data_IF_134371397987
#
_entry.id   IF_134371397987
#
_cell.length_a   1.000
_cell.length_b   1.000
_cell.length_c   1.000
_cell.angle_alpha   90.00
_cell.angle_beta   90.00
_cell.angle_gamma   90.00
#
_symmetry.space_group_name_H-M   'P 1'
#
loop_
_entity.id
_entity.type
_entity.pdbx_description
1 polymer ?
#
# COMPACT_ATOMS: atom_id res chain seq x y z
N UNK A 1 43.40 -41.11 3.98
CA UNK A 1 42.17 -40.63 4.72
C UNK A 1 41.48 -39.09 4.06
N UNK A 2 43.11 -38.40 3.48
CA UNK A 2 42.91 -36.56 3.41
C UNK A 2 42.38 -36.17 1.23
N UNK A 3 42.00 -37.35 0.48
CA UNK A 3 41.91 -36.86 -0.76
C UNK A 3 39.72 -36.70 -0.50
N UNK A 4 38.83 -37.29 0.37
CA UNK A 4 37.53 -37.59 0.13
C UNK A 4 37.43 -36.28 0.83
N UNK A 5 37.93 -35.12 1.79
CA UNK A 5 37.72 -34.21 2.40
C UNK A 5 37.60 -33.00 1.52
N UNK A 6 38.15 -32.65 0.46
CA UNK A 6 38.53 -31.78 -0.35
C UNK A 6 37.49 -31.66 -1.65
N UNK A 7 37.08 -32.45 -1.52
CA UNK A 7 35.64 -32.58 -2.92
C UNK A 7 34.10 -32.07 -2.03
N UNK A 8 33.97 -32.21 -0.75
CA UNK A 8 32.94 -31.81 -0.23
C UNK A 8 32.80 -29.94 -0.06
N UNK A 9 33.94 -29.65 0.00
CA UNK A 9 34.39 -28.30 0.10
C UNK A 9 33.47 -27.44 -0.47
N UNK A 10 33.41 -27.30 -1.69
CA UNK A 10 33.13 -26.68 -2.87
C UNK A 10 31.48 -26.46 -3.26
N UNK A 11 30.56 -27.97 -2.61
CA UNK A 11 29.29 -28.45 -2.82
C UNK A 11 28.57 -27.41 -1.49
N UNK A 12 29.39 -27.19 -0.19
CA UNK A 12 28.61 -26.23 0.52
C UNK A 12 28.79 -24.92 0.60
N UNK A 13 29.57 -24.99 -0.40
CA UNK A 13 29.30 -22.94 -0.85
C UNK A 13 28.78 -22.51 -1.87
N UNK A 14 27.68 -23.51 -2.49
CA UNK A 14 26.66 -22.97 -3.68
C UNK A 14 26.03 -22.08 -2.99
N UNK A 15 24.96 -23.04 -1.74
CA UNK A 15 23.64 -22.26 -1.36
C UNK A 15 23.83 -21.22 -0.76
N UNK A 16 25.02 -20.70 -0.50
CA UNK A 16 25.18 -19.63 0.39
C UNK A 16 25.58 -18.30 -0.27
N UNK A 17 26.32 -18.64 -1.83
CA UNK A 17 26.68 -17.59 -2.65
C UNK A 17 25.64 -17.28 -3.20
N UNK A 18 24.75 -18.09 -3.98
CA UNK A 18 23.23 -17.61 -4.18
C UNK A 18 22.09 -16.59 -3.41
N UNK A 19 22.57 -17.21 -1.79
CA UNK A 19 21.42 -16.24 -0.88
C UNK A 19 22.13 -15.18 -1.07
N UNK A 20 22.83 -15.15 -0.81
CA UNK A 20 23.77 -13.58 -1.29
C UNK A 20 23.20 -12.59 -2.10
N UNK A 21 23.38 -13.84 -3.42
CA UNK A 21 22.72 -12.94 -4.68
C UNK A 21 21.17 -13.03 -4.90
N UNK A 22 20.24 -13.53 -4.46
CA UNK A 22 19.25 -13.47 -4.04
C UNK A 22 18.78 -12.04 -3.18
N UNK A 23 19.38 -12.16 -2.04
CA UNK A 23 19.12 -10.93 -1.29
C UNK A 23 19.46 -9.74 -1.96
N UNK A 24 20.99 -9.52 -2.53
CA UNK A 24 21.15 -8.10 -3.05
C UNK A 24 20.65 -8.02 -4.16
N UNK A 25 20.29 -8.87 -5.32
CA UNK A 25 19.03 -8.67 -6.28
C UNK A 25 17.49 -8.50 -5.81
N UNK A 26 17.20 -8.92 -4.71
CA UNK A 26 15.81 -8.72 -4.03
C UNK A 26 15.82 -7.27 -3.76
N UNK A 27 16.87 -6.55 -3.38
CA UNK A 27 17.07 -5.27 -2.99
C UNK A 27 17.21 -4.05 -3.79
N UNK A 28 17.67 -4.75 -4.88
CA UNK A 28 17.55 -3.76 -6.23
C UNK A 28 16.54 -4.00 -7.11
N UNK A 29 16.21 -5.14 -7.43
CA UNK A 29 14.38 -5.53 -8.07
C UNK A 29 13.44 -4.28 -7.07
N UNK A 30 13.34 -4.87 -5.62
CA UNK A 30 12.64 -3.81 -4.78
C UNK A 30 13.77 -2.57 -4.77
N UNK A 31 13.47 -1.87 -5.38
CA UNK A 31 13.43 -0.20 -5.54
C UNK A 31 13.72 0.47 -4.34
N UNK A 32 14.26 1.11 -3.96
CA UNK A 32 14.61 2.01 -2.96
C UNK A 32 13.59 2.32 -2.11
N UNK A 33 13.25 1.21 -1.13
CA UNK A 33 12.28 1.45 0.26
C UNK A 33 12.74 2.86 0.18
N UNK A 34 11.90 4.01 0.12
CA UNK A 34 12.01 4.71 0.93
C UNK A 34 12.14 5.12 2.19
N UNK A 35 12.72 4.99 3.28
CA UNK A 35 13.09 5.02 4.49
C UNK A 35 11.72 5.40 5.19
N UNK A 36 10.72 4.38 5.28
CA UNK A 36 9.73 4.48 5.59
C UNK A 36 9.91 4.64 7.68
N UNK A 37 9.49 6.00 7.43
CA UNK A 37 9.60 6.90 8.92
C UNK A 37 8.26 6.30 10.04
N UNK A 38 9.14 5.20 10.97
CA UNK A 38 8.45 4.16 11.87
C UNK A 38 7.38 5.26 12.09
N UNK A 39 7.42 6.33 12.29
CA UNK A 39 6.48 7.51 12.69
C UNK A 39 4.85 7.25 12.34
N UNK A 40 4.62 6.61 10.73
CA UNK A 40 3.78 6.66 10.25
C UNK A 40 2.98 5.16 9.66
N UNK A 41 3.21 4.54 10.41
CA UNK A 41 2.89 2.85 9.83
C UNK A 41 2.09 2.51 9.02
N UNK A 42 0.80 3.51 8.59
CA UNK A 42 -0.14 3.20 8.03
C UNK A 42 0.10 4.10 6.49
N UNK A 43 0.91 5.24 6.81
CA UNK A 43 1.43 5.42 5.40
C UNK A 43 2.13 4.71 4.43
N UNK A 44 2.85 3.53 5.33
CA UNK A 44 3.73 2.54 5.20
C UNK A 44 2.76 1.52 4.14
N UNK A 45 1.70 0.84 5.00
CA UNK A 45 0.79 -0.04 4.05
C UNK A 45 0.09 0.98 2.66
N UNK A 46 -0.05 2.29 2.68
CA UNK A 46 -0.68 3.00 1.84
C UNK A 46 0.19 2.75 0.62
N UNK A 47 1.28 2.61 0.51
CA UNK A 47 2.64 3.08 -0.26
C UNK A 47 2.68 1.32 -1.02
N UNK A 48 1.97 0.00 -0.42
CA UNK A 48 2.25 -0.59 -0.84
C UNK A 48 1.24 -1.13 -1.47
N UNK A 49 0.13 -0.81 -1.34
CA UNK A 49 -1.11 -0.93 -1.57
C UNK A 49 -1.23 0.42 -3.19
N UNK A 50 -0.98 1.31 -2.80
CA UNK A 50 -0.82 1.92 -3.94
C UNK A 50 0.37 1.68 -5.61
N UNK A 51 1.04 1.17 -4.99
CA UNK A 51 2.46 0.11 -5.72
C UNK A 51 1.27 -0.69 -6.78
N UNK A 52 0.64 -1.65 -5.55
CA UNK A 52 -0.01 -2.82 -6.68
C UNK A 52 -1.18 -1.82 -6.94
N UNK A 53 -2.02 -0.89 -6.68
CA UNK A 53 -3.30 -0.93 -7.96
C UNK A 53 -2.03 -0.25 -8.71
N UNK A 54 -1.53 0.02 -9.13
CA UNK A 54 -0.42 0.66 -10.75
C UNK A 54 0.04 -1.13 -11.20
N UNK A 55 -0.06 -2.35 -10.81
CA UNK A 55 0.50 -3.38 -11.25
C UNK A 55 -0.55 -3.77 -12.09
N UNK A 56 -0.09 -3.76 -13.45
CA UNK A 56 -0.68 -3.96 -14.90
C UNK A 56 -1.10 -5.85 -14.73
N UNK A 57 0.05 -6.49 -13.95
CA UNK A 57 -0.10 -7.79 -14.08
C UNK A 57 -1.72 -8.38 -12.90
N UNK A 58 -2.06 -7.61 -12.13
CA UNK A 58 -3.29 -7.75 -11.39
C UNK A 58 -4.48 -7.55 -12.21
N UNK A 59 -5.55 -8.24 -11.55
CA UNK A 59 -6.74 -7.92 -11.97
C UNK A 59 -7.27 -6.52 -11.86
N UNK A 60 -8.20 -5.96 -12.94
CA UNK A 60 -8.91 -5.19 -12.49
C UNK A 60 -9.50 -4.46 -11.12
N UNK A 61 -10.31 -5.59 -10.89
CA UNK A 61 -10.80 -5.74 -8.75
C UNK A 61 -10.02 -5.19 -8.37
N UNK A 62 -8.93 -6.33 -8.26
CA UNK A 62 -7.94 -5.85 -7.16
C UNK A 62 -7.01 -4.74 -7.52
N UNK A 63 -6.64 -4.36 -8.11
CA UNK A 63 -6.09 -3.02 -8.54
C UNK A 63 -7.33 -1.68 -7.93
N UNK A 64 -8.47 -1.98 -7.99
CA UNK A 64 -9.29 -1.23 -7.76
C UNK A 64 -9.23 -1.23 -5.89
N UNK A 65 -9.48 -2.42 -5.46
CA UNK A 65 -9.85 -2.63 -4.31
C UNK A 65 -7.96 -1.95 -3.03
N UNK A 66 -7.12 -2.41 -4.30
CA UNK A 66 -5.42 -1.43 -3.72
C UNK A 66 -5.48 0.06 -3.52
N UNK A 67 -6.69 0.65 -4.64
CA UNK A 67 -6.65 2.08 -4.78
C UNK A 67 -7.06 2.18 -3.38
N UNK A 68 -8.58 1.78 -3.07
CA UNK A 68 -9.00 1.80 -1.64
C UNK A 68 -8.61 1.85 -0.33
N UNK A 69 -8.23 0.82 -0.52
CA UNK A 69 -7.30 0.62 0.62
C UNK A 69 -5.69 1.26 0.96
N UNK A 70 -5.14 2.25 -0.28
CA UNK A 70 -4.53 3.34 -0.08
C UNK A 70 -5.08 4.10 0.45
N UNK A 71 -6.34 5.00 -0.19
CA UNK A 71 -6.66 6.14 0.65
C UNK A 71 -6.84 5.80 1.74
N UNK A 72 -7.94 4.55 2.25
CA UNK A 72 -8.63 4.61 3.28
C UNK A 72 -7.36 4.07 4.21
N UNK A 73 -6.06 3.70 4.38
CA UNK A 73 -4.57 3.88 5.32
C UNK A 73 -4.31 5.48 5.74
N UNK A 74 -4.28 6.04 4.42
CA UNK A 74 -3.92 7.15 4.10
C UNK A 74 -5.18 8.06 5.72
N UNK A 75 -6.18 8.04 5.26
CA UNK A 75 -7.29 8.39 6.15
C UNK A 75 -7.26 8.08 7.58
N UNK A 76 -6.91 7.13 7.55
CA UNK A 76 -6.70 6.51 9.39
C UNK A 76 -5.31 6.88 9.85
N UNK A 77 -4.73 6.98 9.27
CA UNK A 77 -3.03 7.58 9.48
C UNK A 77 -3.31 9.45 9.95
N UNK A 78 -4.41 9.85 9.09
CA UNK A 78 -4.50 11.73 9.47
C UNK A 78 -5.44 11.48 10.89
N UNK A 79 -6.55 11.33 10.91
CA UNK A 79 -7.28 10.68 11.63
C UNK A 79 -6.64 9.99 13.25
N UNK A 80 -6.00 9.19 12.82
CA UNK A 80 -4.43 8.79 14.45
C UNK A 80 -3.85 10.10 14.58
N UNK A 81 -3.32 11.12 13.56
CA UNK A 81 -1.93 12.41 14.04
C UNK A 81 -3.17 13.00 14.81
N UNK A 82 -4.49 13.15 14.62
CA UNK A 82 -5.63 13.99 15.32
C UNK A 82 -6.19 13.48 16.52
N UNK A 83 -5.38 12.34 17.14
CA UNK A 83 -6.15 12.49 18.30
C UNK A 83 -7.24 11.13 18.62
N UNK A 84 -7.71 10.56 17.13
CA UNK A 84 -9.12 9.77 17.23
C UNK A 84 -8.53 8.31 17.18
N UNK A 85 -9.02 7.68 18.04
CA UNK A 85 -8.98 6.19 18.25
C UNK A 85 -9.66 5.48 17.41
N UNK A 86 -8.85 4.59 16.52
CA UNK A 86 -9.21 3.98 15.36
C UNK A 86 -9.41 2.24 15.85
N UNK A 87 -8.85 2.17 16.70
CA UNK A 87 -8.85 0.82 17.39
C UNK A 87 -9.81 -0.26 17.15
N UNK A 88 -11.25 0.07 17.37
CA UNK A 88 -12.64 -0.88 17.27
C UNK A 88 -13.35 -0.14 16.00
N UNK A 89 -12.63 0.18 15.06
CA UNK A 89 -14.11 0.48 13.83
C UNK A 89 -13.70 -0.32 12.81
N UNK A 90 -14.85 -0.93 11.96
CA UNK A 90 -14.62 -1.76 11.30
C UNK A 90 -14.57 -1.59 10.23
N UNK A 91 -13.98 -1.83 8.97
CA UNK A 91 -13.63 -1.89 7.69
C UNK A 91 -14.43 -2.11 6.60
N UNK A 92 -14.86 -1.05 5.97
CA UNK A 92 -14.23 -0.14 5.87
C UNK A 92 -15.30 1.47 6.94
N UNK A 93 -14.64 2.25 7.72
CA UNK A 93 -15.48 3.13 8.56
C UNK A 93 -15.48 4.28 7.65
N UNK A 94 -17.15 4.31 7.22
CA UNK A 94 -16.96 5.38 6.89
C UNK A 94 -16.97 6.61 7.19
N UNK A 95 -17.11 7.05 8.60
CA UNK A 95 -16.57 8.18 9.79
C UNK A 95 -14.90 8.57 9.27
N UNK A 96 -13.91 7.37 9.06
CA UNK A 96 -12.50 7.65 9.05
C UNK A 96 -12.22 8.44 7.65
N UNK A 97 -13.05 7.79 6.87
CA UNK A 97 -13.11 8.68 5.39
C UNK A 97 -13.39 9.99 5.16
N UNK A 98 -14.50 10.32 5.61
CA UNK A 98 -14.87 11.73 5.82
C UNK A 98 -14.32 12.56 6.47
N UNK A 99 -13.79 12.06 7.70
CA UNK A 99 -12.90 12.79 8.97
C UNK A 99 -11.59 13.16 7.76
N UNK A 100 -10.71 11.93 7.03
CA UNK A 100 -9.50 11.91 6.60
C UNK A 100 -9.53 12.90 5.37
N UNK A 101 -10.49 12.80 4.73
CA UNK A 101 -10.45 13.10 3.32
C UNK A 101 -10.95 14.80 3.46
N UNK A 102 -11.37 14.98 4.41
CA UNK A 102 -12.13 16.77 4.96
C UNK A 102 -10.64 17.30 5.87
N UNK A 103 -9.62 16.55 6.39
CA UNK A 103 -8.68 16.59 7.04
C UNK A 103 -7.15 17.69 6.24
N UNK A 104 -7.52 16.50 4.93
CA UNK A 104 -6.26 17.10 3.65
C UNK A 104 -6.85 17.94 2.79
N UNK A 105 -7.88 18.36 3.04
CA UNK A 105 -8.51 19.43 1.98
C UNK A 105 -8.76 18.67 0.93
N UNK A 106 -9.44 17.44 0.51
CA UNK A 106 -9.52 16.63 -0.64
C UNK A 106 -10.77 17.64 -1.63
N UNK A 107 -10.44 17.53 -2.33
CA UNK A 107 -11.17 18.01 -3.38
C UNK A 107 -12.92 17.34 -3.78
N UNK A 108 -13.77 18.15 -4.18
CA UNK A 108 -15.13 17.42 -4.18
C UNK A 108 -14.94 16.26 -5.06
N UNK A 109 -14.02 16.53 -6.45
CA UNK A 109 -14.23 14.80 -6.95
C UNK A 109 -13.38 13.51 -6.67
N UNK A 110 -12.18 14.04 -5.55
CA UNK A 110 -11.67 12.85 -4.88
C UNK A 110 -12.36 12.50 -3.55
N UNK A 111 -13.27 13.32 -3.27
CA UNK A 111 -14.27 12.57 -1.94
C UNK A 111 -15.31 12.26 -3.06
N UNK A 112 -15.99 12.46 -4.02
CA UNK A 112 -16.73 11.71 -4.72
C UNK A 112 -16.50 10.06 -4.96
N UNK A 113 -15.07 10.11 -5.47
CA UNK A 113 -14.68 8.96 -6.05
C UNK A 113 -14.20 8.03 -5.17
N UNK A 114 -13.54 8.57 -4.00
CA UNK A 114 -13.38 7.86 -2.72
C UNK A 114 -14.54 7.09 -1.91
N UNK A 115 -15.93 7.92 -1.98
CA UNK A 115 -16.76 7.56 -1.65
C UNK A 115 -17.47 6.22 -2.44
N UNK A 116 -17.77 6.51 -4.10
CA UNK A 116 -18.01 5.16 -4.90
C UNK A 116 -17.48 4.33 -4.59
N UNK A 117 -16.16 4.01 -4.35
CA UNK A 117 -14.59 3.21 -4.01
C UNK A 117 -15.11 2.85 -2.81
N UNK A 118 -15.35 3.60 -1.61
CA UNK A 118 -16.04 3.14 0.36
C UNK A 118 -17.43 2.02 -0.29
N UNK A 119 -17.88 2.73 -1.04
CA UNK A 119 -19.52 2.26 -1.47
C UNK A 119 -19.37 0.56 -1.82
N UNK A 120 -18.57 0.74 -3.00
CA UNK A 120 -18.08 -0.53 -3.78
C UNK A 120 -17.93 -1.75 -2.92
N UNK A 121 -16.64 -1.10 -2.18
CA UNK A 121 -16.25 -2.19 -1.07
C UNK A 121 -17.29 -2.80 0.04
N UNK A 122 -17.76 -2.47 0.57
CA UNK A 122 -19.15 -2.18 1.42
C UNK A 122 -20.41 -2.81 0.85
N UNK A 123 -20.50 -3.06 -0.57
CA UNK A 123 -21.35 -3.95 -1.28
C UNK A 123 -21.13 -4.87 -1.49
N UNK A 124 -21.27 -6.35 -0.93
CA UNK A 124 -20.78 -7.73 -1.91
C UNK A 124 -20.67 -7.94 -3.51
N UNK A 125 -20.58 -6.79 -3.60
CA UNK A 125 -21.10 -6.40 -5.26
C UNK A 125 -19.86 -7.35 -6.71
N UNK A 126 -19.84 -8.16 -7.54
CA UNK A 126 -18.69 -8.57 -8.24
C UNK A 126 -18.57 -7.44 -9.14
N UNK A 127 -18.97 -6.65 -9.52
CA UNK A 127 -19.26 -5.40 -10.31
C UNK A 127 -18.31 -4.18 -10.13
N UNK A 128 -17.29 -4.08 -10.95
CA UNK A 128 -16.42 -2.55 -10.73
C UNK A 128 -17.75 -0.97 -10.43
N UNK A 129 -17.73 -0.23 -9.68
CA UNK A 129 -17.66 0.69 -9.52
C UNK A 129 -17.74 1.43 -10.83
N UNK A 130 -18.89 2.30 -11.04
CA UNK A 130 -18.39 3.45 -11.88
C UNK A 130 -17.31 4.81 -12.21
N UNK A 131 -15.96 4.17 -11.97
CA UNK A 131 -14.85 4.44 -11.89
C UNK A 131 -13.72 3.88 -12.44
N UNK A 132 -12.89 4.55 -13.56
CA UNK A 132 -11.68 3.63 -13.69
C UNK A 132 -10.79 3.58 -12.18
N UNK A 133 -9.69 2.49 -12.95
CA UNK A 133 -8.78 2.33 -12.33
C UNK A 133 -7.89 3.29 -12.30
N UNK A 134 -7.35 3.58 -13.68
CA UNK A 134 -7.00 5.03 -13.73
C UNK A 134 -7.35 6.14 -12.86
N UNK A 135 -8.41 6.37 -12.64
CA UNK A 135 -9.10 7.77 -12.07
C UNK A 135 -9.00 7.02 -10.42
N UNK A 136 -8.96 5.96 -9.74
CA UNK A 136 -8.83 5.65 -8.56
C UNK A 136 -7.03 5.73 -8.14
N UNK A 137 -6.65 5.18 -8.52
CA UNK A 137 -4.91 5.54 -8.84
C UNK A 137 -4.64 6.93 -8.35
N UNK A 138 -5.14 7.69 -9.56
CA UNK A 138 -5.17 9.65 -9.72
C UNK A 138 -5.28 9.73 -8.43
N UNK A 139 -6.59 9.34 -7.72
CA UNK A 139 -7.33 10.20 -6.38
C UNK A 139 -6.30 9.31 -5.14
N UNK A 140 -5.85 8.08 -5.62
CA UNK A 140 -5.10 7.24 -4.26
C UNK A 140 -3.47 8.21 -4.10
N UNK A 141 -3.23 8.40 -5.28
CA UNK A 141 -1.54 8.99 -5.47
C UNK A 141 -2.07 10.52 -4.86
N UNK A 142 -3.38 11.32 -5.00
CA UNK A 142 -3.19 12.61 -4.81
C UNK A 142 -3.38 12.57 -3.15
N UNK A 143 -3.89 11.74 -2.27
CA UNK A 143 -4.42 11.63 -1.03
C UNK A 143 -3.09 11.45 -0.33
N UNK A 144 -2.16 10.37 -0.48
CA UNK A 144 -1.05 9.80 -0.52
C UNK A 144 -0.20 10.64 -0.70
N UNK A 145 -0.09 12.23 -1.02
CA UNK A 145 0.52 13.08 -1.34
C UNK A 145 0.04 14.51 -0.30
N UNK A 146 -1.19 14.47 -0.17
CA UNK A 146 -1.84 15.43 0.74
C UNK A 146 -1.57 14.88 2.43
N UNK A 147 -2.02 13.60 2.41
CA UNK A 147 -1.07 13.06 3.67
C UNK A 147 0.06 13.20 4.10
N UNK A 148 1.08 12.87 2.91
CA UNK A 148 2.52 12.98 3.22
C UNK A 148 2.81 14.59 3.72
N UNK A 149 2.29 15.29 3.42
CA UNK A 149 2.34 16.69 3.22
C UNK A 149 1.54 17.20 4.62
N UNK A 150 0.78 17.08 4.95
CA UNK A 150 -0.13 16.83 6.26
C UNK A 150 1.15 16.36 7.40
N UNK A 151 1.75 15.70 7.52
CA UNK A 151 2.31 14.89 8.52
C UNK A 151 3.88 15.25 8.49
N UNK A 152 4.22 15.51 7.71
CA UNK A 152 5.96 16.33 7.59
C UNK A 152 6.25 17.65 8.62
#
# INVERSE_FOLDING_TARGET
MNRLMNQLLPLLLMPAAFAVIGFTLGRLIRGCRPKCDARYPRLVMSSIYLRDAHNSALSQHTRMWCAFESIYFCCLEVVVARGLDVTELGHPAAGVMHAGLTSMAASPDEIATAQLLAEWVHETNPRLPGVTVGEACKVAKSVDRKTTRLLS
#
